data_IF_048157447561
#
_entry.id   IF_048157447561
#
_cell.length_a   1.000
_cell.length_b   1.000
_cell.length_c   1.000
_cell.angle_alpha   90.00
_cell.angle_beta   90.00
_cell.angle_gamma   90.00
#
_symmetry.space_group_name_H-M   'P 1'
#
loop_
_entity.id
_entity.type
_entity.pdbx_description
1 polymer ?
#
# COMPACT_ATOMS: atom_id res chain seq x y z
N UNK A 1 -15.95 -3.46 4.33
CA UNK A 1 -14.25 -2.72 3.78
C UNK A 1 -13.57 -3.07 4.89
N UNK A 2 -12.13 -3.29 4.79
CA UNK A 2 -11.31 -3.82 5.34
C UNK A 2 -10.77 -2.27 5.70
N UNK A 3 -9.98 -2.74 7.20
CA UNK A 3 -9.15 -0.78 7.91
C UNK A 3 -7.63 -1.47 7.98
N UNK A 4 -6.62 -0.49 8.13
CA UNK A 4 -5.57 -0.73 7.97
C UNK A 4 -5.61 -1.56 9.05
N UNK A 5 -5.79 -1.31 10.49
CA UNK A 5 -5.33 -2.13 11.97
C UNK A 5 -5.73 -3.88 11.98
N UNK A 6 -6.70 -4.11 11.03
CA UNK A 6 -7.17 -5.05 10.53
C UNK A 6 -6.18 -6.36 10.11
N UNK A 7 -5.48 -5.31 9.19
CA UNK A 7 -4.63 -5.88 8.30
C UNK A 7 -4.02 -7.74 8.69
N UNK A 8 -3.61 -8.38 8.68
CA UNK A 8 -2.78 -9.66 8.83
C UNK A 8 -2.27 -9.82 7.63
N UNK A 9 -1.09 -10.71 7.43
CA UNK A 9 0.40 -11.11 6.63
C UNK A 9 -0.48 -11.91 5.74
N UNK A 10 -0.30 -12.13 4.18
CA UNK A 10 -0.91 -12.88 3.07
C UNK A 10 -2.20 -12.98 3.26
N UNK A 11 -2.94 -11.76 3.67
CA UNK A 11 -4.53 -11.21 2.92
C UNK A 11 -4.14 -10.46 1.22
N UNK A 12 -5.38 -11.23 0.54
CA UNK A 12 -6.00 -10.67 -0.49
C UNK A 12 -6.55 -10.19 -0.85
N UNK A 13 -7.09 -9.68 -2.14
CA UNK A 13 -8.45 -9.39 -2.72
C UNK A 13 -8.95 -7.89 -1.19
N UNK A 14 -8.39 -7.12 -1.28
CA UNK A 14 -8.53 -6.15 -0.34
C UNK A 14 -9.39 -4.88 -1.06
N UNK A 15 -10.21 -4.33 -0.53
CA UNK A 15 -11.03 -3.14 -0.68
C UNK A 15 -10.63 -2.22 0.50
N UNK A 16 -9.55 -0.88 0.12
CA UNK A 16 -9.38 0.21 0.94
C UNK A 16 -9.60 1.23 0.79
N UNK A 17 -9.95 2.30 1.27
CA UNK A 17 -9.85 3.80 0.52
C UNK A 17 -9.24 4.60 1.57
N UNK A 18 -7.98 4.82 1.83
CA UNK A 18 -6.78 5.59 2.17
C UNK A 18 -6.44 6.94 1.64
N UNK A 19 -6.01 7.60 2.75
CA UNK A 19 -5.34 9.27 2.60
C UNK A 19 -3.88 9.16 2.08
N UNK A 20 -2.65 9.45 1.31
CA UNK A 20 -1.35 8.99 1.08
C UNK A 20 -1.05 10.48 1.64
N UNK A 21 -0.30 10.43 2.82
CA UNK A 21 -0.30 11.10 3.83
C UNK A 21 1.88 11.38 3.39
N UNK A 22 2.13 10.56 2.64
CA UNK A 22 3.61 10.64 2.12
C UNK A 22 3.83 9.84 0.50
N UNK A 23 4.69 10.61 -0.44
CA UNK A 23 4.39 9.72 -1.31
C UNK A 23 6.40 10.08 -1.77
N UNK A 24 6.89 9.03 -1.80
CA UNK A 24 8.51 9.11 -2.18
C UNK A 24 8.90 7.95 -3.60
N UNK A 25 9.24 8.58 -4.73
CA UNK A 25 9.88 8.19 -5.69
C UNK A 25 10.86 7.63 -5.46
N UNK A 26 10.75 5.93 -5.20
CA UNK A 26 12.23 5.13 -5.20
C UNK A 26 12.88 4.75 -6.18
N UNK A 27 11.80 4.29 -7.31
CA UNK A 27 12.78 3.92 -8.41
C UNK A 27 12.07 4.58 -10.34
N UNK A 28 12.96 5.41 -10.89
CA UNK A 28 12.02 5.56 -12.38
C UNK A 28 13.52 4.90 -12.86
N UNK A 29 13.13 3.92 -13.96
CA UNK A 29 13.85 3.71 -14.94
C UNK A 29 13.06 3.48 -16.51
N UNK A 30 14.06 3.91 -17.44
CA UNK A 30 13.96 4.23 -18.83
C UNK A 30 13.99 2.83 -19.65
N UNK A 31 13.22 2.33 -19.92
CA UNK A 31 13.66 0.64 -21.09
C UNK A 31 13.98 0.79 -22.40
N UNK A 32 14.05 2.33 -22.89
CA UNK A 32 14.48 2.55 -24.02
C UNK A 32 13.16 3.36 -24.59
N UNK A 33 13.12 3.88 -26.23
CA UNK A 33 12.35 4.66 -26.83
C UNK A 33 11.03 4.18 -26.35
N UNK A 34 10.70 2.96 -26.85
CA UNK A 34 9.54 2.41 -27.04
C UNK A 34 8.69 1.98 -26.26
N UNK A 35 9.34 1.84 -25.05
CA UNK A 35 9.17 1.15 -23.87
C UNK A 35 8.75 1.62 -22.46
N UNK A 36 7.54 1.25 -22.45
CA UNK A 36 6.99 2.06 -20.93
C UNK A 36 7.94 1.83 -19.97
N UNK A 37 7.92 3.73 -19.47
CA UNK A 37 9.35 3.52 -17.93
C UNK A 37 8.52 3.11 -17.06
N UNK A 38 9.17 2.24 -16.18
CA UNK A 38 9.03 1.52 -14.56
C UNK A 38 9.23 2.67 -13.64
N UNK A 39 8.21 2.74 -13.13
CA UNK A 39 8.07 4.08 -12.01
C UNK A 39 7.66 3.19 -10.81
N UNK A 40 8.62 2.96 -9.55
CA UNK A 40 8.00 2.51 -7.99
C UNK A 40 8.39 4.37 -7.32
N UNK A 41 6.55 4.09 -5.88
CA UNK A 41 7.09 4.82 -5.41
C UNK A 41 6.77 4.03 -4.35
N UNK A 42 7.13 4.61 -2.83
CA UNK A 42 6.68 4.04 -1.44
C UNK A 42 5.94 5.28 -0.69
N UNK A 43 4.34 4.93 -0.69
CA UNK A 43 3.82 5.58 -0.41
C UNK A 43 2.98 4.99 1.14
N UNK A 44 3.19 6.35 2.40
CA UNK A 44 2.46 6.04 3.33
C UNK A 44 1.30 6.48 3.26
N UNK A 45 0.33 5.44 3.56
CA UNK A 45 -1.08 5.70 2.93
C UNK A 45 -2.06 5.61 4.96
N UNK A 46 -2.81 6.10 4.91
CA UNK A 46 -3.58 5.65 6.12
C UNK A 46 -5.19 6.16 5.95
N UNK A 47 -5.59 5.42 7.06
CA UNK A 47 -7.49 5.69 7.39
C UNK A 47 -7.33 6.24 8.75
N UNK A 48 -8.53 5.93 9.16
CA UNK A 48 -8.92 6.52 11.20
C UNK A 48 -8.29 5.37 11.82
N UNK A 49 -7.64 3.90 11.40
CA UNK A 49 -7.45 3.05 12.38
C UNK A 49 -6.13 3.17 12.62
N UNK A 50 -4.89 3.43 10.85
CA UNK A 50 -3.40 3.19 10.93
C UNK A 50 -2.98 3.80 9.96
N UNK A 51 -1.98 3.66 9.49
CA UNK A 51 -1.18 3.68 8.45
C UNK A 51 0.33 2.76 8.25
N UNK A 52 0.12 2.52 7.06
CA UNK A 52 0.52 1.51 6.45
C UNK A 52 1.48 1.70 4.79
N UNK A 53 2.47 1.38 4.48
CA UNK A 53 2.99 1.68 3.61
C UNK A 53 2.37 1.05 2.00
N UNK A 54 2.56 1.55 1.19
CA UNK A 54 1.72 1.40 0.08
C UNK A 54 2.74 1.20 -1.42
N UNK A 55 3.14 0.59 -1.77
CA UNK A 55 4.06 0.23 -3.11
C UNK A 55 3.04 0.68 -4.39
N UNK A 56 3.23 1.77 -4.91
CA UNK A 56 2.78 2.34 -5.91
C UNK A 56 3.91 1.78 -7.16
N UNK A 57 2.75 1.27 -8.39
CA UNK A 57 3.98 1.18 -9.57
C UNK A 57 3.50 1.70 -10.93
N UNK A 58 4.14 1.88 -11.77
CA UNK A 58 4.03 2.45 -13.20
C UNK A 58 2.59 3.97 -13.24
N UNK A 59 1.76 3.87 -13.77
CA UNK A 59 0.21 4.53 -13.57
C UNK A 59 -0.17 4.64 -12.38
N UNK A 60 0.22 4.17 -11.32
CA UNK A 60 -0.32 3.95 -9.96
C UNK A 60 0.43 5.05 -9.25
N UNK A 61 1.80 5.27 -9.55
CA UNK A 61 2.82 6.19 -8.72
C UNK A 61 1.76 7.75 -9.02
N UNK A 62 1.65 8.04 -10.41
CA UNK A 62 0.47 9.05 -10.64
C UNK A 62 -0.91 9.62 -10.08
N UNK A 63 -1.23 8.37 -9.33
CA UNK A 63 -2.50 8.59 -8.67
C UNK A 63 -2.31 8.49 -7.36
N UNK A 64 -1.09 7.97 -6.73
CA UNK A 64 -0.90 8.07 -5.47
C UNK A 64 0.55 8.93 -4.72
N UNK A 65 -0.46 10.23 -5.21
CA UNK A 65 0.24 11.68 -5.02
C UNK A 65 0.05 12.16 -3.16
N UNK A 66 1.56 12.68 -2.57
CA UNK A 66 1.20 12.95 -1.21
C UNK A 66 -0.28 14.15 -1.35
N UNK A 67 -1.52 13.83 -0.28
CA UNK A 67 -2.40 14.61 -0.57
C UNK A 67 -3.60 13.95 -1.14
N UNK A 68 -3.14 12.95 -1.82
CA UNK A 68 -4.42 12.32 -2.96
C UNK A 68 -5.20 11.65 -1.77
N UNK A 69 -6.72 11.20 -1.51
CA UNK A 69 -7.20 10.06 -1.18
C UNK A 69 -7.25 9.22 -2.55
N UNK A 70 -7.07 7.95 -2.14
CA UNK A 70 -6.97 6.74 -3.11
C UNK A 70 -8.24 5.87 -3.33
N UNK A 71 -8.76 4.61 -3.74
CA UNK A 71 -9.16 3.68 -3.37
C UNK A 71 -8.32 2.49 -3.83
N UNK A 72 -7.59 1.67 -3.09
CA UNK A 72 -6.93 0.70 -3.81
C UNK A 72 -8.52 -0.68 -3.96
N UNK A 73 -8.09 -1.30 -4.83
CA UNK A 73 -9.34 -2.49 -5.29
C UNK A 73 -8.51 -3.68 -5.72
N UNK A 74 -8.71 -4.59 -5.18
CA UNK A 74 -7.83 -5.95 -5.39
C UNK A 74 -6.15 -5.82 -4.67
N UNK A 75 -5.91 -5.44 -3.60
CA UNK A 75 -5.01 -5.07 -3.10
C UNK A 75 -4.65 -5.95 -2.14
N UNK A 76 -3.22 -6.67 -1.54
CA UNK A 76 -2.67 -7.69 -0.82
C UNK A 76 -2.12 -6.85 -0.19
N UNK A 77 -1.91 -7.73 1.10
CA UNK A 77 -0.65 -7.35 2.05
C UNK A 77 0.59 -8.44 1.86
N UNK A 78 1.96 -8.18 1.27
CA UNK A 78 2.72 -8.67 1.32
C UNK A 78 3.88 -8.06 2.48
N UNK A 79 4.81 -9.32 2.47
CA UNK A 79 5.86 -9.11 3.57
C UNK A 79 7.20 -8.58 2.99
N UNK A 80 7.55 -7.95 3.38
CA UNK A 80 8.94 -6.76 3.19
C UNK A 80 9.71 -6.67 4.41
N UNK A 81 11.13 -7.67 4.49
CA UNK A 81 11.82 -7.94 5.72
C UNK A 81 11.15 -7.92 7.13
N UNK A 82 10.09 -8.44 7.11
CA UNK A 82 9.63 -8.77 8.65
C UNK A 82 8.08 -8.42 8.25
N UNK A 83 8.40 -6.95 7.93
CA UNK A 83 7.55 -5.98 7.74
C UNK A 83 6.07 -6.10 6.93
N UNK A 84 4.55 -5.31 7.23
CA UNK A 84 4.04 -5.24 6.23
C UNK A 84 3.91 -4.36 5.70
N UNK A 85 3.33 -4.29 4.68
CA UNK A 85 3.05 -3.45 3.60
C UNK A 85 1.87 -3.95 1.84
N UNK A 86 1.49 -2.85 1.69
CA UNK A 86 0.49 -3.00 0.66
C UNK A 86 0.92 -3.12 -0.68
N UNK A 87 0.10 -4.25 -1.71
CA UNK A 87 0.19 -3.62 -3.24
C UNK A 87 -0.78 -3.89 -3.50
N UNK A 88 -0.65 -3.37 -4.75
CA UNK A 88 -1.83 -3.92 -5.98
C UNK A 88 -1.35 -4.66 -7.28
N UNK A 89 -1.61 -5.89 -7.28
CA UNK A 89 -1.10 -6.38 -8.48
C UNK A 89 -2.40 -6.98 -9.33
N UNK A 90 -2.33 -6.35 -10.70
CA UNK A 90 -3.91 -7.40 -11.24
C UNK A 90 -5.25 -6.12 -10.60
N UNK A 91 -4.90 -5.68 -9.74
CA UNK A 91 -6.30 -4.49 -9.07
C UNK A 91 -6.17 -3.33 -9.80
N UNK A 92 -6.70 -2.58 -9.29
CA UNK A 92 -6.67 -0.86 -9.77
C UNK A 92 -6.72 0.06 -8.63
N UNK A 93 -5.75 1.18 -8.61
CA UNK A 93 -6.03 2.45 -7.63
C UNK A 93 -6.89 3.55 -8.31
N UNK A 94 -7.30 3.66 -7.99
CA UNK A 94 -8.18 5.13 -8.34
C UNK A 94 -8.41 6.22 -7.57
N UNK A 95 -8.41 7.70 -7.93
CA UNK A 95 -9.46 8.66 -7.05
C UNK A 95 -10.18 8.16 -6.58
N UNK A 96 -10.30 8.55 -4.78
CA UNK A 96 -11.20 8.22 -3.82
C UNK A 96 -11.56 9.63 -3.11
N UNK A 97 -13.18 8.94 -2.92
CA UNK A 97 -14.02 9.84 -2.10
C UNK A 97 -13.17 10.75 -1.27
N UNK A 98 -14.14 11.51 -0.27
CA UNK A 98 -13.77 11.88 0.88
C UNK A 98 -13.59 10.84 2.09
N UNK A 99 -12.77 10.84 3.31
CA UNK A 99 -12.22 10.17 4.47
C UNK A 99 -13.62 10.29 4.98
N UNK A 100 -14.60 9.54 5.89
CA UNK A 100 -15.71 9.98 6.62
C UNK A 100 -15.03 9.90 8.23
N UNK A 101 -13.80 9.84 8.09
CA UNK A 101 -13.40 9.70 9.87
C UNK A 101 -12.12 10.35 9.84
N UNK A 102 -11.33 11.20 10.06
CA UNK A 102 -9.96 11.90 10.15
C UNK A 102 -8.71 10.81 10.04
N UNK A 103 -7.87 11.16 9.31
CA UNK A 103 -6.87 9.71 9.27
C UNK A 103 -6.30 9.85 11.01
N UNK A 104 -5.53 8.16 10.97
CA UNK A 104 -4.98 8.48 11.92
C UNK A 104 -2.89 7.89 11.94
N UNK A 105 -2.28 8.68 11.62
CA UNK A 105 -0.87 8.46 11.83
C UNK A 105 0.17 8.16 12.87
N UNK A 106 -0.63 7.73 14.01
CA UNK A 106 0.51 7.16 15.19
C UNK A 106 0.74 5.42 15.16
N UNK A 107 -0.55 4.63 14.52
CA UNK A 107 -0.49 3.02 14.22
C UNK A 107 0.17 2.75 12.90
N UNK A 108 1.28 2.96 12.96
CA UNK A 108 2.12 2.11 11.86
C UNK A 108 2.64 1.09 11.58
N UNK A 109 1.41 0.10 10.87
CA UNK A 109 1.49 -1.14 11.06
C UNK A 109 2.59 -1.55 10.13
N UNK A 110 3.98 -1.26 9.47
CA UNK A 110 5.19 -0.88 8.60
C UNK A 110 5.56 -0.86 9.46
N UNK A 111 5.76 -0.91 11.06
CA UNK A 111 6.90 -1.20 12.01
C UNK A 111 6.69 -2.16 12.78
N UNK A 112 5.55 -3.02 12.51
CA UNK A 112 5.85 -3.79 12.92
C UNK A 112 6.30 -5.32 12.58
N UNK A 113 7.40 -6.17 12.99
CA UNK A 113 7.95 -7.35 12.45
C UNK A 113 7.00 -8.30 12.84
N UNK A 114 6.84 -9.56 12.30
CA UNK A 114 6.43 -10.65 12.45
C UNK A 114 7.59 -11.98 12.01
N UNK A 115 7.85 -13.03 12.96
CA UNK A 115 8.28 -13.62 12.49
C UNK A 115 7.76 -15.11 11.67
N UNK A 116 8.06 -16.03 10.52
CA UNK A 116 7.49 -16.57 10.21
C UNK A 116 7.59 -17.88 11.24
N UNK A 117 6.84 -18.82 12.13
CA UNK A 117 7.06 -20.01 12.90
C UNK A 117 6.15 -20.73 11.76
N UNK A 118 7.54 -21.82 11.42
CA UNK A 118 7.26 -23.03 10.70
C UNK A 118 6.51 -24.28 11.87
N UNK A 119 5.50 -24.58 12.37
CA UNK A 119 5.49 -25.69 13.28
C UNK A 119 5.83 -26.76 12.70
N UNK A 120 6.69 -27.22 12.97
CA UNK A 120 7.19 -28.57 12.02
C UNK A 120 5.62 -29.65 12.63
N UNK A 121 5.10 -30.74 11.40
CA UNK A 121 4.40 -31.51 11.73
C UNK A 121 5.56 -32.57 12.79
N UNK A 122 4.68 -33.07 13.94
CA UNK A 122 4.92 -34.29 14.99
C UNK A 122 4.61 -35.77 14.13
#
# INVERSE_FOLDING_TARGET
MSSIISLRPDQKNLTLTVKVVDATTVMTRQRGPKAPAVKVAECLVADSTGVIVFVARNEQVDVAQKGATITLKGAKVDMFRGSMRLSVDGGKVEAGGDLQEPINTSNNMSLLEFELVTVGAQ
#
